data_IF_774631120592
#
_entry.id   IF_774631120592
#
_cell.length_a   1.000
_cell.length_b   1.000
_cell.length_c   1.000
_cell.angle_alpha   90.00
_cell.angle_beta   90.00
_cell.angle_gamma   90.00
#
_symmetry.space_group_name_H-M   'P 1'
#
loop_
_entity.id
_entity.type
_entity.pdbx_description
1 polymer ?
#
# COMPACT_ATOMS: atom_id res chain seq x y z
N UNK A 1 -5.04 -0.55 1.79
CA UNK A 1 -4.82 -1.69 2.92
C UNK A 1 -6.04 -2.85 3.60
N UNK A 2 -6.82 -2.72 2.65
CA UNK A 2 -7.91 -3.91 2.56
C UNK A 2 -7.21 -5.36 2.46
N UNK A 3 -6.77 -5.25 1.26
CA UNK A 3 -5.39 -6.45 0.71
C UNK A 3 -4.77 -7.33 1.82
N UNK A 4 -4.05 -6.02 2.60
CA UNK A 4 -2.96 -6.94 3.39
C UNK A 4 -3.18 -7.04 4.88
N UNK A 5 -4.66 -7.42 4.89
CA UNK A 5 -5.17 -7.16 6.46
C UNK A 5 -4.82 -6.55 7.45
N UNK A 6 -4.43 -5.63 6.93
CA UNK A 6 -3.71 -4.83 8.01
C UNK A 6 -4.89 -3.61 8.70
N UNK A 7 -5.15 -3.82 9.92
CA UNK A 7 -5.95 -2.75 10.98
C UNK A 7 -5.68 -2.23 11.46
N UNK A 8 -4.30 -1.65 11.55
CA UNK A 8 -3.73 -0.12 11.93
C UNK A 8 -2.84 0.03 11.14
N UNK A 9 -2.25 1.37 11.13
CA UNK A 9 -1.16 1.67 10.47
C UNK A 9 -0.48 2.42 11.37
N UNK A 10 0.94 2.67 11.81
CA UNK A 10 1.31 3.31 12.72
C UNK A 10 2.92 4.31 12.10
N UNK A 11 2.83 5.22 12.37
CA UNK A 11 3.76 5.98 12.21
C UNK A 11 4.89 7.02 13.12
N UNK A 12 6.20 6.83 13.01
CA UNK A 12 7.10 7.51 13.50
C UNK A 12 7.50 8.84 13.22
N UNK A 13 7.67 9.50 14.27
CA UNK A 13 8.54 11.31 13.19
C UNK A 13 9.79 11.55 14.28
N UNK A 14 10.39 10.14 14.84
CA UNK A 14 11.50 10.12 15.72
C UNK A 14 12.50 9.50 15.12
N UNK A 15 12.52 9.23 13.50
CA UNK A 15 13.26 8.83 12.90
C UNK A 15 14.11 9.56 11.91
N UNK A 16 15.93 9.23 12.50
CA UNK A 16 16.82 10.47 11.50
C UNK A 16 17.38 9.89 9.87
N UNK A 17 16.22 10.78 9.40
CA UNK A 17 15.98 10.42 8.11
C UNK A 17 17.84 10.76 7.36
N UNK A 18 19.01 11.35 7.99
CA UNK A 18 20.15 11.54 7.66
C UNK A 18 20.54 9.58 7.69
N UNK A 19 20.45 8.81 8.17
CA UNK A 19 20.74 7.58 8.93
C UNK A 19 19.74 6.35 8.29
N UNK A 20 18.78 6.77 8.11
CA UNK A 20 17.99 5.76 7.70
C UNK A 20 17.14 5.12 5.99
N UNK A 21 17.62 6.88 5.64
CA UNK A 21 17.16 7.03 4.04
C UNK A 21 15.67 6.90 4.52
N UNK A 22 15.13 7.33 5.29
CA UNK A 22 13.00 7.27 5.21
C UNK A 22 12.90 9.09 4.77
N UNK A 23 11.42 8.33 4.09
CA UNK A 23 10.67 10.15 3.97
C UNK A 23 10.71 11.07 4.98
N UNK A 24 10.68 12.25 5.32
CA UNK A 24 10.34 13.05 6.05
C UNK A 24 9.36 13.20 6.59
N UNK A 25 9.50 13.16 7.96
CA UNK A 25 8.05 13.16 8.81
C UNK A 25 6.97 13.76 8.34
N UNK A 26 7.00 15.24 7.85
CA UNK A 26 6.26 15.81 7.42
C UNK A 26 5.72 15.51 6.30
N UNK A 27 6.24 14.93 5.34
CA UNK A 27 5.97 14.48 4.12
C UNK A 27 5.56 12.94 3.66
N UNK A 28 5.61 12.25 5.14
CA UNK A 28 4.72 11.06 4.91
C UNK A 28 3.29 11.54 6.01
N UNK A 29 3.52 12.54 6.47
CA UNK A 29 2.27 12.76 7.23
C UNK A 29 1.16 13.82 5.73
N UNK A 30 1.53 14.21 5.14
CA UNK A 30 1.34 14.86 4.05
C UNK A 30 -0.04 13.75 3.15
N UNK A 31 1.29 12.96 2.91
CA UNK A 31 1.30 11.86 1.86
C UNK A 31 -0.73 10.96 2.65
N UNK A 32 0.19 10.38 4.07
CA UNK A 32 -1.17 10.09 4.56
C UNK A 32 -2.37 11.20 4.71
N UNK A 33 -1.97 12.22 4.83
CA UNK A 33 -3.71 13.27 4.73
C UNK A 33 -4.18 13.34 3.83
N UNK A 34 -3.70 12.56 2.47
CA UNK A 34 -4.08 12.71 1.66
C UNK A 34 -4.72 12.04 0.98
N UNK A 35 -4.82 10.75 2.02
CA UNK A 35 -5.44 9.36 1.90
C UNK A 35 -6.94 9.31 2.52
N UNK A 36 -8.28 8.61 2.07
CA UNK A 36 -9.47 8.82 2.40
C UNK A 36 -8.81 8.12 4.34
N UNK A 37 -9.04 8.17 5.13
CA UNK A 37 -9.64 7.67 6.62
C UNK A 37 -8.24 8.02 7.22
N UNK A 38 -7.23 8.98 6.95
CA UNK A 38 -5.94 9.34 7.50
C UNK A 38 -5.86 11.15 7.58
N UNK A 39 -6.76 11.63 7.49
CA UNK A 39 -6.66 12.90 8.07
C UNK A 39 -6.61 13.11 9.16
N UNK A 40 -6.54 11.98 10.57
CA UNK A 40 -6.32 12.33 12.04
C UNK A 40 -5.76 11.12 12.35
N UNK A 41 -5.13 10.82 13.55
CA UNK A 41 -4.68 9.81 14.03
C UNK A 41 -6.03 9.22 14.83
N UNK A 42 -6.03 8.15 14.91
CA UNK A 42 -6.95 7.69 15.86
C UNK A 42 -6.42 7.51 17.59
N UNK A 43 -5.10 7.22 17.46
CA UNK A 43 -3.95 7.53 18.46
C UNK A 43 -2.82 8.07 18.65
N UNK A 44 -2.57 9.18 19.61
CA UNK A 44 -1.20 9.49 19.09
C UNK A 44 -0.43 9.15 20.54
N UNK A 45 1.25 9.43 20.69
CA UNK A 45 1.97 9.05 21.60
C UNK A 45 3.18 9.88 21.80
N UNK A 46 3.63 10.14 22.85
CA UNK A 46 4.91 11.18 22.94
C UNK A 46 4.42 12.18 22.64
N UNK A 47 5.84 13.25 23.23
CA UNK A 47 5.58 15.02 22.60
C UNK A 47 5.41 15.14 20.87
N UNK A 48 4.46 16.51 21.31
CA UNK A 48 4.46 17.25 19.72
C UNK A 48 5.71 18.42 19.63
N UNK A 49 6.09 17.85 17.87
CA UNK A 49 7.25 18.60 17.91
C UNK A 49 7.21 19.22 16.20
N UNK A 50 7.74 20.46 16.02
CA UNK A 50 7.58 21.34 14.72
C UNK A 50 8.94 20.55 13.87
N UNK A 51 8.00 19.79 13.03
CA UNK A 51 8.91 19.31 11.56
C UNK A 51 9.06 20.13 10.54
N UNK A 52 9.45 20.41 9.62
CA UNK A 52 10.33 20.72 8.94
C UNK A 52 9.53 20.04 7.38
N UNK A 53 9.15 20.31 6.35
CA UNK A 53 8.71 19.68 4.85
C UNK A 53 10.31 19.23 4.04
N UNK A 54 10.34 18.34 3.36
CA UNK A 54 11.57 18.06 2.86
C UNK A 54 12.04 19.66 2.07
N UNK A 55 12.95 20.04 1.54
CA UNK A 55 13.51 20.40 0.20
C UNK A 55 12.98 20.91 -0.81
N UNK A 56 12.37 19.63 -1.18
CA UNK A 56 11.87 19.58 -2.43
C UNK A 56 10.17 19.51 -2.64
N UNK A 57 9.49 19.88 -1.21
CA UNK A 57 7.99 19.54 -0.95
C UNK A 57 7.66 21.57 -0.61
N UNK A 58 6.68 21.54 -1.38
CA UNK A 58 5.68 23.13 -0.43
C UNK A 58 4.91 22.71 0.49
N UNK A 59 5.35 23.33 1.75
CA UNK A 59 4.48 23.50 2.32
C UNK A 59 5.15 24.09 3.66
N UNK A 60 3.84 24.36 4.48
CA UNK A 60 4.94 24.99 6.14
C UNK A 60 5.24 23.74 6.73
N UNK A 61 5.80 24.22 7.76
CA UNK A 61 5.91 22.81 8.91
C UNK A 61 4.77 22.71 9.46
N UNK A 62 5.03 21.08 10.02
CA UNK A 62 3.59 20.73 10.83
C UNK A 62 3.74 20.47 12.56
N UNK A 63 3.17 20.11 12.95
CA UNK A 63 3.18 19.92 14.42
C UNK A 63 2.88 18.11 14.41
N UNK A 64 3.86 17.55 14.95
CA UNK A 64 3.29 16.26 14.81
C UNK A 64 3.82 15.15 16.25
N UNK A 65 3.05 14.56 16.66
CA UNK A 65 3.39 13.75 17.85
C UNK A 65 4.01 12.24 17.04
N UNK A 66 5.12 12.24 18.31
CA UNK A 66 6.44 11.23 18.21
C UNK A 66 5.77 9.84 17.43
N UNK A 67 4.50 9.29 17.95
CA UNK A 67 4.29 8.04 17.04
C UNK A 67 2.57 8.40 16.57
N UNK A 68 1.82 8.40 15.90
CA UNK A 68 0.95 8.62 15.60
C UNK A 68 0.11 6.75 14.94
N UNK A 69 -1.24 6.31 15.61
CA UNK A 69 -1.55 5.48 14.83
C UNK A 69 -2.92 5.71 14.45
N UNK A 70 -3.34 5.26 12.93
CA UNK A 70 -4.38 4.88 12.53
C UNK A 70 -5.19 3.68 12.35
N UNK A 71 -6.02 3.76 13.03
CA UNK A 71 -7.20 2.47 12.95
C UNK A 71 -7.78 2.45 11.03
N UNK A 72 -7.31 1.20 10.50
CA UNK A 72 -8.07 0.84 9.34
C UNK A 72 -8.81 -0.19 9.12
N UNK A 73 -10.17 -0.21 8.39
CA UNK A 73 -11.11 -1.24 8.35
C UNK A 73 -10.32 -2.63 7.05
N UNK A 74 -9.76 -3.16 8.08
CA UNK A 74 -9.32 -4.35 7.45
C UNK A 74 -9.97 -5.40 7.53
N UNK A 75 -10.06 -6.57 6.27
CA UNK A 75 -10.87 -7.65 6.42
C UNK A 75 -10.19 -8.48 7.82
N UNK A 76 -10.98 -9.54 7.89
CA UNK A 76 -10.60 -10.47 9.46
C UNK A 76 -9.39 -11.42 8.70
N UNK A 77 -8.85 -12.30 9.87
CA UNK A 77 -7.42 -13.10 9.11
C UNK A 77 -7.80 -14.13 7.63
N UNK A 78 -9.22 -14.29 8.41
CA UNK A 78 -9.93 -16.02 7.44
C UNK A 78 -11.14 -14.83 6.71
N UNK A 79 -10.93 -15.35 5.64
CA UNK A 79 -12.14 -14.81 4.64
C UNK A 79 -12.64 -15.81 3.79
N UNK A 80 -13.78 -16.35 3.44
CA UNK A 80 -14.81 -16.78 2.49
C UNK A 80 -14.49 -16.13 0.94
N UNK A 81 -13.71 -16.58 0.07
CA UNK A 81 -14.04 -15.93 -0.89
C UNK A 81 -14.84 -17.14 -2.16
N UNK A 82 -15.74 -15.95 -3.55
CA UNK A 82 -16.10 -17.91 -4.40
C UNK A 82 -14.52 -18.38 -5.46
N UNK A 83 -15.40 -19.22 -5.72
CA UNK A 83 -14.05 -19.90 -6.54
C UNK A 83 -13.89 -19.49 -7.78
N UNK A 84 -14.43 -18.56 -8.64
CA UNK A 84 -14.77 -18.27 -9.60
C UNK A 84 -15.81 -17.29 -9.90
N UNK A 85 -15.91 -16.25 -10.84
CA UNK A 85 -14.55 -15.93 -12.06
C UNK A 85 -13.38 -14.94 -10.88
N UNK A 86 -12.03 -15.31 -11.54
CA UNK A 86 -10.94 -14.46 -10.52
C UNK A 86 -10.60 -13.59 -11.52
N UNK A 87 -9.80 -12.76 -10.67
CA UNK A 87 -8.93 -11.45 -11.50
C UNK A 87 -7.82 -12.42 -11.13
N UNK A 88 -6.86 -12.58 -12.35
CA UNK A 88 -5.08 -12.97 -12.81
C UNK A 88 -4.78 -12.08 -12.87
N UNK A 89 -3.54 -11.45 -12.27
CA UNK A 89 -2.71 -10.79 -12.61
C UNK A 89 -1.05 -11.08 -12.75
N UNK A 90 -0.61 -10.99 -14.19
CA UNK A 90 0.68 -11.25 -14.93
C UNK A 90 1.36 -9.62 -14.19
N UNK A 91 1.70 -9.79 -13.13
CA UNK A 91 2.77 -8.85 -12.60
C UNK A 91 3.03 -8.81 -11.15
N UNK A 92 3.81 -8.04 -10.81
CA UNK A 92 4.04 -7.36 -9.15
C UNK A 92 3.25 -7.16 -8.08
N UNK A 93 3.36 -7.05 -7.15
CA UNK A 93 2.56 -6.28 -6.12
C UNK A 93 2.48 -5.10 -6.37
N UNK A 94 3.10 -4.04 -6.93
CA UNK A 94 3.41 -2.89 -7.34
C UNK A 94 1.99 -2.86 -8.43
N UNK A 95 1.72 -4.02 -9.30
CA UNK A 95 0.42 -3.88 -9.91
C UNK A 95 -0.94 -3.59 -9.53
N UNK A 96 -1.11 -4.17 -7.85
CA UNK A 96 -2.38 -3.97 -6.63
C UNK A 96 -2.07 -2.61 -6.75
N UNK A 97 -1.33 -1.71 -6.05
CA UNK A 97 -0.87 -0.44 -6.31
C UNK A 97 -1.54 0.28 -7.48
N UNK A 98 -1.03 0.26 -8.34
CA UNK A 98 -1.98 1.19 -9.72
C UNK A 98 -3.38 0.53 -9.97
N UNK A 99 -3.56 -0.80 -10.03
CA UNK A 99 -4.81 -0.91 -9.68
C UNK A 99 -5.57 -0.21 -9.03
N UNK A 100 -5.31 -0.32 -8.01
CA UNK A 100 -6.08 1.15 -6.55
C UNK A 100 -6.32 2.22 -7.00
N UNK A 101 -4.81 2.37 -7.44
CA UNK A 101 -4.80 3.98 -7.72
C UNK A 101 -5.90 4.53 -9.12
N UNK A 102 -5.84 3.76 -10.23
CA UNK A 102 -7.19 3.80 -10.82
C UNK A 102 -8.61 3.16 -10.45
N UNK A 103 -8.59 3.07 -9.62
CA UNK A 103 -10.01 2.08 -8.68
C UNK A 103 -10.46 1.63 -9.46
N UNK A 104 -9.95 0.47 -10.08
CA UNK A 104 -10.18 -0.79 -11.06
C UNK A 104 -9.45 -1.78 -9.72
N UNK A 105 -9.30 -1.59 -8.99
CA UNK A 105 -8.71 -2.96 -8.04
C UNK A 105 -10.07 -3.62 -7.53
N UNK A 106 -10.22 -5.02 -7.83
CA UNK A 106 -11.43 -6.10 -7.71
C UNK A 106 -11.96 -5.74 -6.74
N UNK A 107 -12.84 -5.01 -5.72
CA UNK A 107 -13.54 -5.39 -4.68
C UNK A 107 -14.05 -6.38 -4.69
N UNK A 108 -14.69 -7.33 -5.18
CA UNK A 108 -15.39 -9.04 -4.85
C UNK A 108 -14.64 -9.84 -5.51
N UNK A 109 -14.28 -9.80 -6.51
CA UNK A 109 -13.49 -11.33 -6.97
C UNK A 109 -11.87 -11.48 -6.75
N UNK A 110 -11.79 -12.81 -6.33
CA UNK A 110 -10.87 -13.19 -5.66
C UNK A 110 -9.50 -13.21 -6.44
N UNK A 111 -8.24 -12.53 -6.13
CA UNK A 111 -7.13 -12.10 -7.37
C UNK A 111 -5.93 -13.12 -7.03
N UNK A 112 -5.37 -13.53 -7.76
CA UNK A 112 -4.32 -14.75 -8.04
C UNK A 112 -3.23 -14.30 -8.90
N UNK A 113 -1.97 -14.43 -8.80
CA UNK A 113 -0.74 -14.19 -9.32
C UNK A 113 -1.00 -15.44 -10.84
N UNK A 114 -0.13 -14.97 -11.62
CA UNK A 114 0.02 -15.26 -12.49
C UNK A 114 1.05 -16.39 -12.66
N UNK A 115 1.83 -15.92 -11.95
CA UNK A 115 3.62 -16.81 -11.54
C UNK A 115 3.38 -17.92 -10.66
N UNK A 116 2.00 -17.61 -9.95
CA UNK A 116 1.51 -19.21 -8.80
C UNK A 116 0.73 -19.95 -9.77
N UNK A 117 0.06 -19.67 -10.85
CA UNK A 117 -0.60 -20.43 -11.59
C UNK A 117 -0.13 -20.95 -12.68
N UNK A 118 -0.53 -22.73 -13.13
CA UNK A 118 0.11 -23.10 -14.33
C UNK A 118 -0.72 -22.30 -15.57
N UNK A 119 -0.43 -22.62 -16.61
CA UNK A 119 -1.25 -22.29 -17.81
C UNK A 119 -1.81 -23.00 -17.85
N UNK A 120 -2.14 -24.28 -17.66
CA UNK A 120 -3.02 -24.41 -17.47
C UNK A 120 -4.42 -24.12 -16.84
N UNK A 121 -4.28 -23.86 -15.88
CA UNK A 121 -5.05 -23.00 -14.83
C UNK A 121 -5.63 -21.92 -14.97
N UNK A 122 -4.83 -20.62 -15.28
CA UNK A 122 -5.30 -19.71 -16.05
C UNK A 122 -6.32 -20.19 -17.17
N UNK A 123 -5.80 -20.63 -18.19
CA UNK A 123 -6.51 -20.98 -19.67
C UNK A 123 -7.84 -21.76 -18.99
N UNK A 124 -7.92 -22.33 -17.86
CA UNK A 124 -9.21 -22.97 -17.37
C UNK A 124 -9.84 -21.56 -16.26
N UNK A 125 -9.26 -20.49 -15.82
CA UNK A 125 -9.76 -19.17 -15.41
C UNK A 125 -10.70 -18.24 -16.56
N UNK A 126 -9.76 -18.35 -17.70
CA UNK A 126 -10.13 -17.39 -18.47
C UNK A 126 -11.14 -17.88 -19.39
N UNK A 127 -11.38 -19.21 -19.29
CA UNK A 127 -12.52 -19.91 -19.99
C UNK A 127 -13.80 -19.44 -18.87
N UNK A 128 -13.53 -19.40 -17.60
CA UNK A 128 -14.67 -19.14 -16.83
C UNK A 128 -15.32 -17.87 -16.48
N UNK A 129 -14.29 -16.89 -17.50
CA UNK A 129 -14.67 -15.26 -17.46
C UNK A 129 -14.30 -14.69 -16.39
N UNK A 130 -12.82 -15.58 -15.95
CA UNK A 130 -11.19 -14.73 -15.28
C UNK A 130 -11.08 -13.15 -15.84
N UNK A 131 -11.12 -12.48 -15.33
CA UNK A 131 -10.48 -11.01 -15.72
C UNK A 131 -8.73 -10.64 -15.61
N UNK A 132 -8.54 -11.08 -16.89
CA UNK A 132 -6.64 -10.82 -17.22
C UNK A 132 -6.08 -9.57 -16.88
N UNK A 133 -5.30 -9.52 -15.81
CA UNK A 133 -4.55 -7.93 -15.52
C UNK A 133 -3.17 -8.41 -16.06
N UNK A 134 -2.34 -7.52 -17.43
CA UNK A 134 -0.80 -7.27 -17.53
C UNK A 134 -0.15 -6.20 -17.03
N UNK A 135 0.32 -6.34 -16.33
CA UNK A 135 1.19 -5.17 -15.53
C UNK A 135 2.57 -5.52 -16.16
N UNK A 136 3.81 -4.50 -16.81
CA UNK A 136 4.86 -4.50 -16.65
C UNK A 136 5.38 -3.60 -15.16
N UNK A 137 4.71 -4.39 -14.34
CA UNK A 137 5.83 -3.75 -12.59
C UNK A 137 6.77 -4.70 -12.53
N UNK A 138 6.58 -5.75 -13.28
CA UNK A 138 7.99 -6.90 -12.83
C UNK A 138 9.17 -6.72 -13.69
N UNK A 139 9.79 -5.37 -13.62
CA UNK A 139 10.79 -5.06 -14.31
C UNK A 139 12.01 -5.47 -13.75
N UNK A 140 13.35 -5.78 -14.86
CA UNK A 140 14.71 -5.79 -14.78
C UNK A 140 15.15 -4.91 -13.88
N UNK A 141 15.73 -4.80 -12.32
CA UNK A 141 16.01 -3.81 -11.66
C UNK A 141 17.16 -4.46 -10.73
N UNK A 142 18.14 -3.71 -10.84
CA UNK A 142 18.97 -3.86 -9.51
C UNK A 142 19.06 -2.91 -8.75
N UNK A 143 19.14 -3.43 -7.42
CA UNK A 143 18.65 -2.99 -5.97
C UNK A 143 20.60 -2.63 -5.40
N UNK A 144 20.69 -1.55 -5.26
CA UNK A 144 21.36 -1.30 -5.15
C UNK A 144 21.10 -0.98 -3.05
N UNK A 145 21.86 -1.83 -2.19
CA UNK A 145 22.03 -1.82 -1.06
C UNK A 145 22.63 -0.62 -0.93
N UNK A 146 22.12 0.43 0.47
CA UNK A 146 22.58 2.04 0.61
C UNK A 146 24.28 1.87 1.77
N UNK A 147 25.45 2.34 0.90
CA UNK A 147 26.55 1.82 2.35
C UNK A 147 26.65 2.79 3.20
#
# INVERSE_FOLDING_TARGET
>A
MRLMGARAVITGADDDRFRSGAMAAADAAGELRSQAGFSRPSVSYGPFRRYDVSPASLGPPVRLPEVRRYDVAGPGLVRVQPAAPLTVVDGSADALGDLAGFGALPARTPLVYAGDQTAGAIRAAASRGADLVVSDSNRRRTLLPSQ
#
